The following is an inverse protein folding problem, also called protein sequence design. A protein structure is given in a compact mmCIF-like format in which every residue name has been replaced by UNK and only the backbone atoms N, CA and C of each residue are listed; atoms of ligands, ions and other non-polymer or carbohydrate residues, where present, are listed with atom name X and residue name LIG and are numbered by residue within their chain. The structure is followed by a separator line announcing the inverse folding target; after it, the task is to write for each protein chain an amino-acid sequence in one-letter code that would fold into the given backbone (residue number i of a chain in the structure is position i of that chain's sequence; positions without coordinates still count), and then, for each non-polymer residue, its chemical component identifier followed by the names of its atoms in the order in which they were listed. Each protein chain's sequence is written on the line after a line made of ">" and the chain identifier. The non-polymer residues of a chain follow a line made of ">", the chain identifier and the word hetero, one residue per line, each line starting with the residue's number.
data_IF_692857532711
#
_entry.id   IF_692857532711
#
_cell.length_a   1.000
_cell.length_b   1.000
_cell.length_c   1.000
_cell.angle_alpha   90.00
_cell.angle_beta   90.00
_cell.angle_gamma   90.00
#
_symmetry.space_group_name_H-M   'P 1'
#
loop_
_entity.id
_entity.type
_entity.pdbx_description
1 polymer ?
#
# COMPACT_ATOMS: atom_id res chain seq x y z
N UNK A 1 7.62 8.90 4.66
CA UNK A 1 6.23 9.29 3.97
C UNK A 1 5.22 8.88 4.62
N UNK A 2 5.28 7.86 5.30
CA UNK A 2 4.15 7.24 6.28
C UNK A 2 3.93 8.30 7.24
N UNK A 3 4.79 9.18 7.79
CA UNK A 3 4.54 10.06 8.83
C UNK A 3 3.56 11.39 8.23
N UNK A 4 3.68 11.32 6.88
CA UNK A 4 2.97 12.74 6.48
C UNK A 4 1.62 12.05 5.94
N UNK A 5 0.90 11.13 6.07
CA UNK A 5 -0.51 10.76 5.78
C UNK A 5 -1.15 10.67 6.97
N UNK A 6 -2.27 10.91 6.68
CA UNK A 6 -3.77 10.31 7.91
C UNK A 6 -3.94 9.02 7.30
N UNK A 7 -3.96 8.26 8.60
CA UNK A 7 -4.71 6.89 8.19
C UNK A 7 -5.94 6.92 7.63
N UNK A 8 -6.51 5.73 7.09
CA UNK A 8 -7.43 5.86 6.47
C UNK A 8 -7.72 4.12 6.77
N UNK A 9 -8.77 4.12 6.94
CA UNK A 9 -9.51 2.82 7.51
C UNK A 9 -9.85 2.30 6.27
N UNK A 10 -9.43 1.05 6.10
CA UNK A 10 -9.29 -0.19 5.03
C UNK A 10 -10.77 0.08 3.95
N UNK A 11 -11.91 0.36 4.57
CA UNK A 11 -13.45 0.40 4.04
C UNK A 11 -13.47 1.79 3.83
N UNK A 12 -12.35 2.63 3.99
CA UNK A 12 -12.86 4.05 3.50
C UNK A 12 -11.54 4.21 2.17
N UNK A 13 -11.09 2.86 1.84
CA UNK A 13 -9.74 3.78 1.09
C UNK A 13 -10.26 4.11 -0.10
N UNK A 14 -9.82 5.20 -0.65
CA UNK A 14 -10.38 5.41 -2.54
C UNK A 14 -8.88 5.70 -3.44
N UNK A 15 -8.92 5.51 -4.61
CA UNK A 15 -8.24 5.66 -5.32
C UNK A 15 -7.41 6.96 -5.51
N UNK A 16 -6.26 6.91 -5.61
CA UNK A 16 -5.31 7.91 -4.80
C UNK A 16 -4.40 8.24 -3.90
N UNK A 17 -5.52 7.06 -2.65
CA UNK A 17 -4.20 6.43 -1.51
C UNK A 17 -3.56 6.18 -1.15
N UNK A 18 -2.31 6.52 -0.42
CA UNK A 18 -1.10 5.46 -0.57
C UNK A 18 -1.61 4.31 0.72
N UNK A 19 -0.77 3.13 0.10
CA UNK A 19 -1.04 1.43 0.65
C UNK A 19 0.35 1.14 0.95
N UNK A 20 0.70 0.83 2.28
CA UNK A 20 1.75 0.66 2.70
C UNK A 20 2.16 -1.19 3.27
N UNK A 21 3.11 -1.45 3.15
CA UNK A 21 3.13 -3.41 3.46
C UNK A 21 4.70 -3.02 4.14
N UNK A 22 4.56 -4.34 5.02
CA UNK A 22 6.15 -4.05 5.69
C UNK A 22 6.17 -5.61 5.62
N UNK A 23 7.45 -6.01 6.10
CA UNK A 23 8.13 -7.08 6.10
C UNK A 23 8.25 -7.66 4.80
N UNK A 24 8.32 -6.75 3.45
CA UNK A 24 8.76 -7.23 2.03
C UNK A 24 9.73 -7.36 2.66
N UNK A 25 10.89 -6.87 2.80
CA UNK A 25 11.99 -7.21 3.02
C UNK A 25 13.04 -6.45 4.34
N UNK A 26 13.90 -7.00 5.22
CA UNK A 26 14.58 -6.86 6.42
C UNK A 26 14.55 -5.70 7.10
N UNK A 27 13.79 -4.99 6.80
CA UNK A 27 13.48 -3.75 7.72
C UNK A 27 12.35 -3.40 8.80
N UNK A 28 12.52 -3.01 9.57
CA UNK A 28 11.31 -2.67 10.70
C UNK A 28 10.51 -1.22 9.96
N UNK A 29 9.64 -0.98 10.05
CA UNK A 29 8.61 -0.87 9.59
C UNK A 29 7.69 -0.67 8.04
N UNK A 30 7.55 0.31 7.36
CA UNK A 30 7.05 0.43 6.51
C UNK A 30 8.20 -0.13 4.81
N UNK A 31 8.15 -1.20 4.04
CA UNK A 31 9.51 -1.22 3.29
C UNK A 31 8.39 -1.57 2.15
N UNK A 32 7.43 -1.05 1.28
CA UNK A 32 7.25 -0.97 0.30
C UNK A 32 5.88 -0.05 0.48
N UNK A 33 5.63 0.55 -0.41
CA UNK A 33 4.39 1.67 -0.88
C UNK A 33 3.99 1.59 -1.98
N UNK A 34 2.33 1.62 -2.57
CA UNK A 34 1.82 1.63 -3.46
C UNK A 34 0.81 2.68 -3.65
N UNK A 35 0.07 3.46 -4.78
CA UNK A 35 -0.54 3.83 -4.82
C UNK A 35 -2.02 3.48 -5.20
N UNK A 36 -2.81 3.01 -4.01
CA UNK A 36 -4.34 2.56 -4.46
C UNK A 36 -5.38 3.00 -5.57
N UNK A 37 -5.46 2.07 -6.40
CA UNK A 37 -6.26 2.54 -7.70
C UNK A 37 -7.70 2.35 -7.55
N UNK A 38 -8.40 1.27 -6.73
CA UNK A 38 -9.87 1.08 -6.17
C UNK A 38 -9.89 -0.11 -6.82
N UNK A 39 -10.70 -0.79 -6.34
CA UNK A 39 -11.09 -2.21 -6.36
C UNK A 39 -10.20 -3.13 -6.48
N UNK A 40 -9.68 -3.17 -5.06
CA UNK A 40 -8.18 -3.89 -4.80
C UNK A 40 -7.41 -3.98 -5.52
N UNK A 41 -6.46 -3.14 -6.56
CA UNK A 41 -5.66 -2.91 -7.40
C UNK A 41 -4.82 -1.76 -6.81
N UNK A 42 -3.50 -2.21 -6.85
CA UNK A 42 -2.54 -1.10 -6.23
C UNK A 42 -1.82 -0.62 -7.84
N UNK A 43 -0.68 0.40 -7.95
CA UNK A 43 0.13 0.54 -8.50
C UNK A 43 1.10 0.95 -7.80
N UNK A 44 2.37 0.26 -8.68
CA UNK A 44 3.60 0.21 -7.37
C UNK A 44 4.82 -0.16 -8.06
N UNK A 45 5.85 0.40 -7.90
CA UNK A 45 7.58 0.07 -8.32
C UNK A 45 7.74 -1.37 -8.28
N UNK A 46 7.33 -2.05 -8.97
CA UNK A 46 7.67 -3.85 -9.20
C UNK A 46 9.30 -3.57 -9.87
N UNK A 47 9.41 -4.63 -10.85
CA UNK A 47 10.23 -4.45 -11.86
C UNK A 47 9.53 -5.59 -13.26
N UNK A 48 8.83 -4.70 -13.90
CA UNK A 48 9.23 -2.48 -13.61
C UNK A 48 7.40 -1.79 -12.99
N UNK A 49 7.69 -0.94 -12.96
CA UNK A 49 6.17 -0.34 -12.29
C UNK A 49 5.03 -1.23 -13.11
N UNK A 50 4.29 -1.58 -11.87
CA UNK A 50 3.37 -2.25 -12.58
C UNK A 50 2.00 -1.94 -11.83
N UNK A 51 0.82 -2.79 -12.02
CA UNK A 51 -0.67 -2.98 -11.40
C UNK A 51 -0.05 -3.87 -11.08
N UNK A 52 -1.48 -4.35 -9.87
CA UNK A 52 -0.96 -5.59 -8.33
C UNK A 52 -2.44 -5.66 -7.31
N UNK A 53 -2.88 -7.09 -7.53
CA UNK A 53 -4.07 -6.97 -7.08
C UNK A 53 -3.15 -7.28 -6.03
N UNK A 54 -4.12 -6.12 -4.77
CA UNK A 54 -3.91 -6.70 -3.25
C UNK A 54 -4.61 -7.38 -2.67
N UNK A 55 -5.40 -8.30 -3.37
CA UNK A 55 -6.47 -8.92 -2.80
C UNK A 55 -5.79 -10.42 -2.83
N UNK A 56 -4.46 -10.89 -2.54
CA UNK A 56 -3.59 -11.91 -2.72
C UNK A 56 -2.83 -12.49 -0.95
N UNK A 57 -2.72 -13.47 -1.04
CA UNK A 57 -2.01 -13.88 0.50
C UNK A 57 0.02 -13.21 0.42
N UNK A 58 0.27 -12.75 -0.25
CA UNK A 58 0.98 -12.50 -0.56
C UNK A 58 0.85 -10.71 0.22
N UNK A 59 0.28 -10.06 -0.61
CA UNK A 59 -0.15 -8.39 -0.32
C UNK A 59 -0.91 -8.47 0.86
N UNK A 60 -1.11 -9.02 1.13
CA UNK A 60 -2.25 -9.20 2.39
C UNK A 60 -1.76 -9.96 3.70
N UNK A 61 -0.31 -10.32 3.70
CA UNK A 61 0.26 -11.32 4.56
C UNK A 61 1.39 -10.02 5.18
N UNK A 62 1.50 -8.81 4.48
CA UNK A 62 2.81 -7.79 4.40
C UNK A 62 2.08 -6.35 4.12
N UNK A 63 0.37 -6.62 3.99
CA UNK A 63 -0.24 -5.09 4.29
C UNK A 63 -0.03 -4.68 5.69
N UNK A 64 0.12 -3.19 6.01
CA UNK A 64 0.36 -2.77 6.79
C UNK A 64 -0.86 -1.37 6.70
N UNK A 65 -1.05 -0.48 6.07
CA UNK A 65 -1.96 0.87 6.55
C UNK A 65 -2.26 1.28 5.13
N UNK A 66 -3.34 2.29 4.87
CA UNK A 66 -3.77 3.08 4.26
C UNK A 66 -3.67 4.43 4.52
N UNK A 67 -2.64 5.28 3.60
CA UNK A 67 -2.63 6.34 4.54
C UNK A 67 -3.04 7.54 2.90
N UNK A 68 -3.31 8.98 3.52
CA UNK A 68 -3.87 10.05 2.80
C UNK A 68 -2.97 11.34 3.00
N UNK A 69 -2.45 11.29 1.23
CA UNK A 69 -1.80 12.72 1.92
C UNK A 69 -3.00 14.11 2.25
N UNK A 70 -2.56 14.85 2.77
CA UNK A 70 -2.84 16.38 3.00
C UNK A 70 -3.46 17.16 1.66
#
# INVERSE_FOLDING_TARGET
>A
LRSCCAYVPPEQAKPGDLIFFQGTYDTPGASHVGIYVGNQVMIHCGDPIQYANINTSYWQQHFMTFGRLP
#
